data_IF_085072831139
#
_entry.id   IF_085072831139
#
_cell.length_a   1.000
_cell.length_b   1.000
_cell.length_c   1.000
_cell.angle_alpha   90.00
_cell.angle_beta   90.00
_cell.angle_gamma   90.00
#
_symmetry.space_group_name_H-M   'P 1'
#
loop_
_entity.id
_entity.type
_entity.pdbx_description
1 polymer ?
#
# COMPACT_ATOMS: atom_id res chain seq x y z
N UNK A 1 22.90 -53.94 -8.45
CA UNK A 1 22.21 -52.98 -9.51
C UNK A 1 20.80 -52.27 -8.55
N UNK A 2 20.72 -51.24 -7.98
CA UNK A 2 19.66 -50.42 -7.37
C UNK A 2 20.37 -48.88 -7.30
N UNK A 3 20.41 -48.35 -8.89
CA UNK A 3 20.31 -46.67 -8.95
C UNK A 3 18.93 -46.25 -9.00
N UNK A 4 18.10 -45.56 -8.43
CA UNK A 4 16.88 -44.58 -8.31
C UNK A 4 16.15 -43.80 -7.33
N UNK A 5 16.81 -42.68 -7.36
CA UNK A 5 16.73 -41.45 -7.64
C UNK A 5 16.32 -41.27 -6.12
N UNK A 6 16.44 -40.56 -5.78
CA UNK A 6 16.24 -39.30 -4.67
C UNK A 6 15.40 -38.20 -4.45
N UNK A 7 14.45 -38.43 -4.35
CA UNK A 7 12.58 -37.53 -4.13
C UNK A 7 12.89 -36.26 -3.64
N UNK A 8 13.36 -35.83 -3.92
CA UNK A 8 13.00 -34.30 -4.29
C UNK A 8 12.05 -33.84 -3.28
N UNK A 9 12.10 -33.30 -2.23
CA UNK A 9 10.90 -32.49 -1.54
C UNK A 9 10.95 -31.27 -2.13
N UNK A 10 9.85 -30.82 -2.36
CA UNK A 10 8.82 -29.46 -2.17
C UNK A 10 7.84 -29.92 -1.54
N UNK A 11 8.20 -29.00 0.12
CA UNK A 11 7.15 -28.76 0.91
C UNK A 11 6.44 -27.27 -0.05
N UNK A 12 4.98 -27.39 0.06
CA UNK A 12 4.46 -26.10 -0.90
C UNK A 12 2.64 -27.14 -0.71
N UNK A 13 1.60 -26.05 -0.27
CA UNK A 13 1.65 -24.43 0.40
C UNK A 13 0.84 -24.48 1.43
N UNK A 14 0.94 -24.22 2.85
CA UNK A 14 0.11 -23.58 3.67
C UNK A 14 -0.57 -22.02 3.03
N UNK A 15 -1.76 -21.94 2.81
CA UNK A 15 -2.90 -20.88 3.10
C UNK A 15 -3.93 -21.60 2.11
N UNK A 16 -4.90 -22.07 2.39
CA UNK A 16 -6.09 -22.02 2.92
C UNK A 16 -6.61 -20.82 2.65
N UNK A 17 -7.87 -20.79 2.10
CA UNK A 17 -8.90 -20.01 1.76
C UNK A 17 -8.79 -18.29 2.55
N UNK A 18 -8.48 -17.26 1.75
CA UNK A 18 -9.09 -15.64 2.30
C UNK A 18 -8.94 -14.93 1.20
N UNK A 19 -9.95 -15.74 0.24
CA UNK A 19 -10.77 -14.72 -0.80
C UNK A 19 -11.29 -13.55 -0.28
N UNK A 20 -10.71 -12.22 -0.53
CA UNK A 20 -11.28 -10.92 -0.33
C UNK A 20 -12.96 -11.22 -1.11
N UNK A 21 -13.80 -11.08 -0.69
CA UNK A 21 -14.61 -10.99 -0.57
C UNK A 21 -15.05 -9.78 -2.40
N UNK A 22 -16.04 -9.95 -3.48
CA UNK A 22 -15.86 -9.38 -4.50
C UNK A 22 -16.76 -8.21 -3.55
N UNK A 23 -15.84 -6.96 -3.90
CA UNK A 23 -16.68 -5.83 -3.75
C UNK A 23 -17.30 -5.15 -4.96
N UNK A 24 -18.36 -5.88 -5.16
CA UNK A 24 -19.22 -4.92 -5.65
C UNK A 24 -19.74 -3.67 -5.52
N UNK A 25 -19.20 -2.71 -5.97
CA UNK A 25 -19.86 -1.61 -4.90
C UNK A 25 -21.02 -0.87 -5.23
N UNK A 26 -21.71 -1.09 -4.18
CA UNK A 26 -23.60 0.02 -4.62
C UNK A 26 -22.83 1.26 -4.54
N UNK A 27 -24.05 1.68 -5.47
CA UNK A 27 -24.35 3.35 -5.57
C UNK A 27 -25.63 3.28 -4.60
N UNK A 28 -25.59 3.95 -3.44
CA UNK A 28 -26.23 4.65 -2.70
C UNK A 28 -26.76 6.16 -2.32
N UNK A 29 -27.60 6.53 -2.54
CA UNK A 29 -27.92 8.22 -2.47
C UNK A 29 -26.87 8.75 -3.34
N UNK A 30 -26.02 8.49 -4.47
CA UNK A 30 -25.63 9.62 -5.37
C UNK A 30 -23.91 9.64 -4.78
N UNK A 31 -23.60 9.19 -3.67
CA UNK A 31 -22.42 9.11 -2.60
C UNK A 31 -21.43 8.28 -3.52
N UNK A 32 -20.75 8.02 -3.94
CA UNK A 32 -19.34 6.92 -4.47
C UNK A 32 -18.34 7.25 -3.00
N UNK A 33 -18.90 6.15 -2.29
CA UNK A 33 -18.17 5.27 -1.06
C UNK A 33 -16.45 5.11 -1.30
N UNK A 34 -16.05 6.05 -1.09
CA UNK A 34 -14.52 5.49 -1.30
C UNK A 34 -14.28 4.48 -0.95
N UNK A 35 -13.54 3.58 -1.91
CA UNK A 35 -12.63 2.55 -1.92
C UNK A 35 -12.15 2.29 -0.08
N UNK A 36 -12.57 1.20 0.11
CA UNK A 36 -11.95 0.98 1.83
C UNK A 36 -10.33 1.31 1.83
N UNK A 37 -10.04 1.43 2.69
CA UNK A 37 -8.36 1.52 3.13
C UNK A 37 -7.80 -0.31 2.91
N UNK A 38 -7.13 -0.32 2.01
CA UNK A 38 -6.60 -1.42 1.94
C UNK A 38 -6.07 -2.16 3.12
N UNK A 39 -7.04 -2.89 3.83
CA UNK A 39 -6.82 -3.08 5.39
C UNK A 39 -5.19 -4.25 6.08
N UNK A 40 -4.51 -4.44 4.68
CA UNK A 40 -3.06 -4.97 4.81
C UNK A 40 -2.14 -3.84 5.29
N UNK A 41 -1.90 -2.58 4.59
CA UNK A 41 -1.66 -1.28 5.05
C UNK A 41 -2.03 -1.17 6.59
N UNK A 42 -2.80 -1.16 7.00
CA UNK A 42 -3.54 -0.36 8.51
C UNK A 42 -3.20 -1.74 9.39
N UNK A 43 -3.27 -2.92 9.50
CA UNK A 43 -2.18 -3.79 9.80
C UNK A 43 -0.81 -3.80 10.45
N UNK A 44 -0.03 -3.63 9.46
CA UNK A 44 1.73 -3.44 9.29
C UNK A 44 2.10 -2.44 9.92
N UNK A 45 1.54 -1.16 9.95
CA UNK A 45 1.68 0.29 10.98
C UNK A 45 0.49 0.49 11.70
N UNK A 46 -0.17 0.67 11.69
CA UNK A 46 -1.27 1.01 12.89
C UNK A 46 -1.34 -0.16 13.78
N UNK A 47 -0.92 0.68 15.15
CA UNK A 47 -0.29 -0.12 16.55
C UNK A 47 -2.42 -0.54 16.92
N UNK A 48 -2.70 -0.32 15.99
CA UNK A 48 -4.11 -1.53 16.66
C UNK A 48 -4.89 -0.81 15.64
N UNK A 49 -5.94 -2.67 15.34
CA UNK A 49 -6.89 -2.69 14.47
C UNK A 49 -7.74 -1.14 13.65
N UNK A 50 -7.87 -0.12 14.76
CA UNK A 50 -8.33 0.84 14.01
C UNK A 50 -8.18 2.08 13.68
N UNK A 51 -6.48 2.42 13.75
CA UNK A 51 -5.81 3.59 13.85
C UNK A 51 -5.07 3.84 12.40
N UNK A 52 -6.54 4.61 11.57
CA UNK A 52 -5.97 4.72 10.58
C UNK A 52 -5.71 6.59 10.50
N UNK A 53 -5.35 7.63 11.15
CA UNK A 53 -5.21 8.71 11.64
C UNK A 53 -3.16 8.86 12.22
N UNK A 54 -2.70 7.27 12.00
CA UNK A 54 -1.34 7.55 12.13
C UNK A 54 -0.78 7.79 11.21
N UNK A 55 0.37 8.55 11.34
CA UNK A 55 1.48 9.23 9.86
C UNK A 55 1.74 7.99 8.96
N UNK A 56 2.26 6.89 10.03
CA UNK A 56 3.39 5.94 9.16
C UNK A 56 2.01 5.21 8.12
N UNK A 57 0.50 4.87 8.73
CA UNK A 57 -0.45 3.94 7.76
C UNK A 57 -0.77 5.43 6.65
N UNK A 58 -1.34 6.52 7.16
CA UNK A 58 -1.47 7.46 5.91
C UNK A 58 0.11 7.66 4.83
N UNK A 59 1.35 7.61 5.23
CA UNK A 59 2.24 6.86 4.35
C UNK A 59 2.13 5.88 3.88
N UNK A 60 1.74 5.03 3.80
CA UNK A 60 1.91 3.56 3.32
C UNK A 60 0.81 3.90 2.37
N UNK A 61 -0.85 4.41 2.75
CA UNK A 61 -1.70 4.78 2.16
C UNK A 61 -1.36 5.42 0.74
N UNK A 62 -0.62 6.38 0.81
CA UNK A 62 -0.30 7.36 -0.33
C UNK A 62 0.29 6.99 -1.00
N UNK A 63 1.11 5.75 -0.25
CA UNK A 63 2.67 5.21 -1.29
C UNK A 63 1.86 4.31 -2.31
N UNK A 64 0.75 3.04 -1.75
CA UNK A 64 0.06 2.54 -2.14
C UNK A 64 -0.67 3.38 -3.68
N UNK A 65 -1.78 4.70 -3.49
CA UNK A 65 -2.31 5.45 -4.39
C UNK A 65 -1.17 5.80 -5.13
N UNK A 66 -0.05 6.75 -5.15
CA UNK A 66 1.27 6.73 -5.75
C UNK A 66 1.13 6.17 -7.09
N UNK A 67 1.63 4.35 -6.56
CA UNK A 67 1.89 3.69 -7.60
C UNK A 67 0.74 3.17 -8.21
N UNK A 68 -0.52 2.93 -8.10
CA UNK A 68 -1.81 2.75 -9.20
C UNK A 68 -1.67 3.64 -9.77
N UNK A 69 -1.83 5.08 -9.43
CA UNK A 69 -1.53 6.26 -10.22
C UNK A 69 -0.77 6.41 -11.18
N UNK A 70 0.72 6.19 -10.84
CA UNK A 70 1.88 6.59 -11.94
C UNK A 70 2.00 5.01 -12.83
N UNK A 71 1.79 3.83 -12.04
CA UNK A 71 1.98 2.54 -13.25
C UNK A 71 0.91 2.48 -14.11
N UNK A 72 -0.65 2.81 -13.52
CA UNK A 72 -1.26 2.22 -14.60
C UNK A 72 -2.22 3.66 -15.09
N UNK A 73 -2.53 4.53 -14.52
CA UNK A 73 -3.81 5.87 -14.99
C UNK A 73 -3.12 6.72 -16.41
N UNK A 74 -1.50 7.31 -15.71
CA UNK A 74 -1.31 8.02 -16.95
C UNK A 74 -0.73 7.31 -17.70
N UNK A 75 -0.41 6.52 -17.78
CA UNK A 75 0.02 5.60 -19.11
C UNK A 75 -1.22 5.67 -20.50
N UNK A 76 -2.44 5.47 -19.49
CA UNK A 76 -3.10 5.62 -20.62
C UNK A 76 -3.94 6.99 -21.07
N UNK A 77 -4.15 7.61 -19.79
CA UNK A 77 -4.31 9.46 -19.82
C UNK A 77 -3.04 10.49 -19.74
N UNK A 78 -2.04 10.02 -20.64
CA UNK A 78 -0.89 10.75 -20.96
C UNK A 78 -1.05 12.29 -21.12
N UNK A 79 -2.37 13.07 -21.62
CA UNK A 79 -3.03 14.65 -21.25
C UNK A 79 -3.54 15.01 -20.98
N UNK A 80 -3.72 14.37 -19.14
CA UNK A 80 -4.15 14.90 -18.02
C UNK A 80 -3.10 15.20 -17.11
N UNK A 81 -3.05 16.66 -16.90
CA UNK A 81 -2.04 17.83 -16.11
C UNK A 81 -2.58 18.09 -14.65
N UNK A 82 -4.32 18.21 -15.08
CA UNK A 82 -4.54 18.33 -13.30
C UNK A 82 -4.61 17.16 -12.50
N UNK A 83 -4.29 16.20 -13.52
CA UNK A 83 -3.89 14.46 -12.38
C UNK A 83 -2.74 14.71 -12.04
N UNK A 84 -1.68 14.56 -12.67
CA UNK A 84 -0.35 15.32 -12.91
C UNK A 84 -0.08 15.54 -11.98
N UNK A 85 -0.74 17.14 -11.74
CA UNK A 85 -0.72 18.12 -10.26
C UNK A 85 -1.27 17.35 -8.99
N UNK A 86 -2.11 16.66 -8.79
CA UNK A 86 -2.32 15.95 -7.84
C UNK A 86 -1.35 14.97 -7.46
N UNK A 87 -1.33 14.58 -8.79
CA UNK A 87 0.20 13.27 -8.13
C UNK A 87 1.03 14.17 -7.52
N UNK A 88 1.45 15.24 -7.98
CA UNK A 88 3.09 16.35 -7.27
C UNK A 88 2.34 16.09 -5.92
N UNK A 89 1.06 16.89 -5.48
CA UNK A 89 0.82 17.12 -4.24
C UNK A 89 0.85 15.91 -3.13
N UNK A 90 0.12 14.77 -3.35
CA UNK A 90 0.38 13.62 -2.85
C UNK A 90 1.61 13.50 -3.23
N UNK A 91 2.62 13.37 -3.84
CA UNK A 91 3.85 13.02 -2.74
C UNK A 91 4.46 13.97 -2.12
N UNK A 92 4.43 15.43 -2.38
CA UNK A 92 4.64 16.22 -1.65
C UNK A 92 4.20 16.19 -0.07
N UNK A 93 2.90 15.73 -0.04
CA UNK A 93 2.06 15.30 1.56
C UNK A 93 2.62 14.24 2.00
N UNK A 94 3.39 12.93 1.25
CA UNK A 94 3.97 12.40 1.74
C UNK A 94 4.97 12.23 2.38
N UNK A 95 6.07 13.32 1.25
CA UNK A 95 7.49 13.75 2.04
C UNK A 95 6.83 14.75 3.46
N UNK A 96 5.93 15.16 3.44
CA UNK A 96 5.71 16.35 4.99
C UNK A 96 6.04 15.38 5.69
N UNK A 97 4.97 14.32 6.10
CA UNK A 97 4.58 13.21 6.90
C UNK A 97 6.16 12.31 7.19
N UNK A 98 6.49 12.20 6.17
CA UNK A 98 7.92 11.17 6.61
C UNK A 98 8.86 12.74 7.30
N UNK A 99 9.18 14.03 6.81
CA UNK A 99 9.67 14.62 7.90
C UNK A 99 9.29 15.24 9.29
N UNK A 100 7.95 14.72 9.97
CA UNK A 100 7.24 15.27 10.75
C UNK A 100 7.64 13.84 11.68
N UNK A 101 7.29 12.47 11.17
CA UNK A 101 7.89 11.22 11.65
C UNK A 101 10.00 11.15 11.74
N UNK A 102 10.35 11.94 11.19
CA UNK A 102 11.78 12.08 11.33
C UNK A 102 11.87 12.95 12.66
N UNK A 103 11.48 13.77 12.75
CA UNK A 103 11.21 14.68 13.94
C UNK A 103 11.14 14.33 15.44
N UNK A 104 9.68 13.36 15.25
CA UNK A 104 8.50 12.65 16.46
C UNK A 104 9.39 11.73 16.94
N UNK A 105 9.28 10.73 15.59
CA UNK A 105 9.90 9.12 16.16
C UNK A 105 10.85 8.59 15.17
N UNK A 106 12.22 9.03 15.64
CA UNK A 106 13.62 8.21 14.52
C UNK A 106 13.37 6.89 14.29
N UNK A 107 12.56 6.14 15.39
CA UNK A 107 12.98 4.36 14.97
C UNK A 107 11.83 4.21 13.75
N UNK A 108 10.38 4.97 13.61
CA UNK A 108 9.58 4.64 13.23
C UNK A 108 9.29 5.12 11.68
N UNK A 109 10.24 6.47 11.83
CA UNK A 109 10.90 6.90 10.48
C UNK A 109 11.77 5.98 9.43
N UNK A 110 12.63 5.21 10.00
CA UNK A 110 13.51 4.21 9.71
C UNK A 110 12.82 2.72 9.20
N UNK A 111 11.83 1.98 10.54
CA UNK A 111 10.88 0.87 9.85
C UNK A 111 10.00 1.34 8.51
N UNK A 112 9.64 2.86 8.36
CA UNK A 112 8.71 2.75 7.29
C UNK A 112 9.50 2.67 6.07
N UNK A 113 10.58 4.12 6.12
CA UNK A 113 11.21 3.99 4.76
C UNK A 113 12.30 2.57 4.64
N UNK A 114 12.50 2.13 5.38
CA UNK A 114 13.01 0.69 5.15
C UNK A 114 11.95 -0.39 4.41
N UNK A 115 10.86 -0.44 5.02
CA UNK A 115 9.76 -1.44 4.37
C UNK A 115 9.15 -1.08 3.09
N UNK A 116 8.51 0.36 3.40
CA UNK A 116 7.92 0.95 1.63
C UNK A 116 9.65 0.91 0.68
N UNK A 117 10.52 0.82 1.05
CA UNK A 117 11.75 0.90 -0.02
C UNK A 117 12.23 2.50 -0.50
N UNK A 118 11.59 3.27 0.60
CA UNK A 118 11.43 4.88 -0.14
C UNK A 118 13.09 5.63 -0.43
N UNK A 119 13.35 6.03 -1.79
CA UNK A 119 15.09 6.65 -1.50
C UNK A 119 14.89 7.76 -1.30
N UNK A 120 15.68 8.52 -0.73
CA UNK A 120 15.51 10.14 -0.08
C UNK A 120 16.26 10.68 -1.79
#
# INVERSE_FOLDING_TARGET
MAQRLLRSMPLHPVLASAAPALCAGELRHGFFRASAPTYSSVAAYGGGVGNTGCAAVQVALMTERINRLRNGHFRMHAKDRHGHRGLQCLISRRRRLLSYLRKRRLIMYAMVVNRLGLRR
#
